data_IF_525381785466
#
_entry.id   IF_525381785466
#
_cell.length_a   1.000
_cell.length_b   1.000
_cell.length_c   1.000
_cell.angle_alpha   90.00
_cell.angle_beta   90.00
_cell.angle_gamma   90.00
#
_symmetry.space_group_name_H-M   'P 1'
#
loop_
_entity.id
_entity.type
_entity.pdbx_description
1 polymer ?
#
# COMPACT_ATOMS: atom_id res chain seq x y z
N UNK A 1 -10.84 10.72 0.34
CA UNK A 1 -11.89 10.25 -0.76
C UNK A 1 -12.09 11.78 -1.84
N UNK A 2 -11.22 12.20 -1.54
CA UNK A 2 -11.45 14.24 -2.23
C UNK A 2 -11.22 13.85 -3.48
N UNK A 3 -9.89 13.54 -3.88
CA UNK A 3 -9.64 12.92 -5.15
C UNK A 3 -9.55 14.53 -5.94
N UNK A 4 -8.54 15.37 -5.52
CA UNK A 4 -8.64 16.90 -5.61
C UNK A 4 -7.19 17.29 -5.65
N UNK A 5 -6.45 18.06 -6.14
CA UNK A 5 -5.37 18.10 -6.05
C UNK A 5 -4.26 19.52 -5.23
N UNK A 6 -5.53 20.47 -4.92
CA UNK A 6 -5.65 21.05 -3.98
C UNK A 6 -6.01 20.83 -2.28
N UNK A 7 -6.58 19.59 -2.50
CA UNK A 7 -6.75 18.91 -1.20
C UNK A 7 -5.64 18.42 -0.85
N UNK A 8 -5.12 17.72 -1.88
CA UNK A 8 -3.89 16.67 -1.79
C UNK A 8 -2.31 17.63 -1.35
N UNK A 9 -2.25 19.18 -2.02
CA UNK A 9 -1.26 19.74 -1.52
C UNK A 9 -1.36 20.39 0.16
N UNK A 10 -2.77 20.94 0.47
CA UNK A 10 -2.62 21.06 1.90
C UNK A 10 -2.48 19.81 2.82
N UNK A 11 -2.83 18.45 2.55
CA UNK A 11 -2.17 17.73 3.18
C UNK A 11 -0.68 17.21 2.82
N UNK A 12 -0.21 17.32 1.78
CA UNK A 12 1.34 17.34 1.55
C UNK A 12 1.85 18.31 2.62
N UNK A 13 1.22 19.14 3.03
CA UNK A 13 1.54 20.37 4.00
C UNK A 13 1.44 20.29 5.86
N UNK A 14 0.81 19.22 5.84
CA UNK A 14 0.28 18.65 7.42
C UNK A 14 0.82 17.95 7.90
N UNK A 15 2.16 17.62 7.60
CA UNK A 15 3.43 16.74 8.28
C UNK A 15 3.17 15.31 8.10
N UNK A 16 2.09 14.84 7.65
CA UNK A 16 2.21 13.30 7.40
C UNK A 16 3.97 12.48 6.92
N UNK A 17 3.93 11.38 7.34
CA UNK A 17 5.09 10.76 6.74
C UNK A 17 4.75 10.08 5.22
N UNK A 18 3.56 9.74 5.20
CA UNK A 18 3.05 9.53 3.78
C UNK A 18 1.48 9.61 3.45
N UNK A 19 0.82 9.77 2.40
CA UNK A 19 -0.40 9.87 2.33
C UNK A 19 -0.38 8.57 1.24
N UNK A 20 -1.94 8.49 1.09
CA UNK A 20 -2.59 6.94 0.21
C UNK A 20 -2.95 8.35 -0.99
N UNK A 21 -3.34 8.13 -2.02
CA UNK A 21 -3.83 8.30 -2.96
C UNK A 21 -4.74 7.39 -3.71
N UNK A 22 -5.82 7.24 -3.20
CA UNK A 22 -7.04 5.62 -3.04
C UNK A 22 -7.34 6.02 -4.59
N UNK A 23 -7.49 4.61 -5.59
CA UNK A 23 -7.38 4.95 -6.81
C UNK A 23 -8.68 3.52 -6.66
N UNK A 24 -8.73 2.98 -5.85
CA UNK A 24 -10.14 1.73 -4.97
C UNK A 24 -11.58 2.16 -4.73
N UNK A 25 -11.18 3.32 -4.07
CA UNK A 25 -12.78 3.95 -3.28
C UNK A 25 -12.80 5.46 -3.75
N UNK A 26 -12.26 5.97 -3.99
CA UNK A 26 -11.98 7.18 -4.28
C UNK A 26 -12.75 7.85 -5.98
N UNK A 27 -13.29 8.50 -6.43
CA UNK A 27 -12.74 8.42 -8.03
C UNK A 27 -11.81 9.30 -8.63
N UNK A 28 -10.48 8.25 -8.23
CA UNK A 28 -9.48 8.61 -8.93
C UNK A 28 -8.83 7.18 -10.34
N UNK A 29 -8.33 8.39 -11.12
CA UNK A 29 -7.75 7.08 -12.18
C UNK A 29 -6.33 7.75 -12.36
N UNK A 30 -5.53 7.56 -13.80
CA UNK A 30 -4.40 7.82 -13.98
C UNK A 30 -4.57 9.42 -13.89
N UNK A 31 -5.44 9.91 -15.02
CA UNK A 31 -5.56 11.21 -15.45
C UNK A 31 -5.72 12.24 -13.94
N UNK A 32 -6.28 11.56 -13.21
CA UNK A 32 -6.47 12.50 -11.90
C UNK A 32 -5.69 12.41 -10.73
N UNK A 33 -4.79 10.97 -10.48
CA UNK A 33 -3.58 11.01 -10.29
C UNK A 33 -2.56 11.93 -10.40
N UNK A 34 -2.29 12.26 -11.68
CA UNK A 34 -1.07 13.49 -12.16
C UNK A 34 -0.86 14.15 -11.46
N UNK A 35 -1.90 15.49 -11.64
CA UNK A 35 -2.41 16.25 -10.62
C UNK A 35 -1.92 16.44 -9.88
N UNK A 36 -2.18 15.66 -8.65
CA UNK A 36 -2.23 14.95 -7.38
C UNK A 36 -0.48 14.84 -6.80
N UNK A 37 0.31 14.23 -7.59
CA UNK A 37 1.18 13.64 -7.69
C UNK A 37 2.94 15.10 -8.05
N UNK A 38 1.86 16.11 -8.78
CA UNK A 38 2.00 17.35 -9.14
C UNK A 38 2.11 18.46 -8.11
N UNK A 39 0.90 18.01 -7.54
CA UNK A 39 0.89 18.79 -5.91
C UNK A 39 1.65 18.50 -4.82
N UNK A 40 2.50 17.15 -4.68
CA UNK A 40 2.93 16.74 -3.72
C UNK A 40 4.51 17.10 -3.95
N UNK A 41 4.94 17.95 -4.93
CA UNK A 41 6.13 18.09 -5.34
C UNK A 41 6.98 18.42 -4.35
N UNK A 42 7.43 18.15 -3.56
CA UNK A 42 8.34 18.72 -2.85
C UNK A 42 8.36 18.95 -0.87
N UNK A 43 6.39 18.02 -0.77
CA UNK A 43 6.31 17.79 0.19
C UNK A 43 7.07 16.84 0.76
N UNK A 44 7.39 16.37 2.03
CA UNK A 44 7.96 15.69 2.90
C UNK A 44 7.48 14.08 3.40
N UNK A 45 6.26 13.93 2.56
CA UNK A 45 5.40 12.70 2.56
C UNK A 45 5.54 11.74 1.40
N UNK A 46 5.76 10.65 1.97
CA UNK A 46 5.75 9.75 0.54
C UNK A 46 4.75 9.49 -0.17
N UNK A 47 4.32 9.15 -1.48
CA UNK A 47 3.42 9.13 -2.12
C UNK A 47 2.87 7.49 -2.47
N UNK A 48 1.34 6.95 -1.46
CA UNK A 48 1.47 5.35 -1.71
C UNK A 48 0.26 5.35 -2.65
N UNK A 49 0.24 4.88 -3.51
CA UNK A 49 -0.91 4.67 -4.52
C UNK A 49 -1.64 3.16 -3.63
N UNK A 50 -2.89 3.38 -3.28
CA UNK A 50 -3.70 2.42 -3.98
C UNK A 50 -4.71 2.02 -4.46
N UNK A 51 -4.45 0.92 -5.45
CA UNK A 51 -4.53 0.33 -6.79
C UNK A 51 -5.71 -0.09 -6.60
N UNK A 52 -6.79 0.43 -7.43
CA UNK A 52 -8.14 -0.54 -8.10
C UNK A 52 -8.24 -2.22 -7.89
N UNK A 53 -7.42 -2.50 -8.18
CA UNK A 53 -6.99 -4.35 -8.55
C UNK A 53 -5.53 -4.97 -8.35
N UNK A 54 -5.49 -6.13 -8.01
CA UNK A 54 -4.15 -6.27 -8.67
C UNK A 54 -3.79 -6.69 -10.14
N UNK A 55 -4.13 -5.99 -10.67
CA UNK A 55 -3.47 -6.44 -12.16
C UNK A 55 -2.55 -5.45 -12.50
N UNK A 56 -1.72 -6.40 -13.58
CA UNK A 56 -0.51 -6.24 -14.31
C UNK A 56 -0.16 -4.40 -15.12
N UNK A 57 -1.28 -4.62 -15.31
CA UNK A 57 -1.69 -3.16 -16.84
C UNK A 57 -1.97 -1.78 -15.94
N UNK A 58 -2.83 -2.12 -14.77
CA UNK A 58 -2.78 -1.15 -13.57
C UNK A 58 -1.71 -0.54 -13.21
N UNK A 59 -1.11 -1.62 -12.71
CA UNK A 59 0.22 -1.41 -11.79
C UNK A 59 0.96 -0.48 -12.51
N UNK A 60 1.41 -0.77 -13.74
CA UNK A 60 2.63 -0.61 -14.71
C UNK A 60 1.99 0.82 -15.00
N UNK A 61 0.89 1.39 -15.46
CA UNK A 61 0.57 2.77 -15.63
C UNK A 61 0.62 3.55 -14.55
N UNK A 62 0.36 3.31 -12.81
CA UNK A 62 0.72 3.84 -11.89
C UNK A 62 2.11 3.78 -11.81
N UNK A 63 3.11 2.91 -11.95
CA UNK A 63 4.66 3.75 -12.23
C UNK A 63 5.17 4.28 -13.25
N UNK A 64 4.19 4.39 -14.31
CA UNK A 64 5.06 5.02 -15.40
C UNK A 64 4.25 6.22 -15.43
N UNK A 65 3.35 6.67 -14.64
CA UNK A 65 3.09 8.17 -14.36
C UNK A 65 4.02 8.73 -12.70
N UNK A 66 4.50 7.48 -12.41
CA UNK A 66 5.26 8.07 -10.74
C UNK A 66 4.98 7.83 -9.70
N UNK A 67 4.63 7.05 -9.31
CA UNK A 67 4.26 6.21 -8.59
C UNK A 67 4.99 4.91 -7.71
N UNK A 68 6.02 5.26 -6.83
CA UNK A 68 6.69 3.95 -6.08
C UNK A 68 6.62 2.97 -4.92
N UNK A 69 5.25 3.75 -4.15
CA UNK A 69 4.67 2.84 -3.29
C UNK A 69 3.00 2.39 -3.64
N UNK A 70 3.36 1.21 -3.39
CA UNK A 70 2.14 0.57 -3.97
C UNK A 70 1.23 -0.14 -2.54
N UNK A 71 0.11 0.12 -2.34
CA UNK A 71 -1.14 -0.53 -1.57
C UNK A 71 -2.12 -1.50 -2.71
N UNK A 72 -1.95 -2.70 -2.93
CA UNK A 72 -2.60 -3.80 -3.50
C UNK A 72 -3.71 -4.52 -2.76
N UNK A 73 -4.59 -4.14 -2.64
CA UNK A 73 -6.35 -4.68 -2.13
C UNK A 73 -6.40 -5.93 -2.62
N UNK A 74 -7.14 -6.94 -1.73
CA UNK A 74 -7.85 -8.38 -1.89
C UNK A 74 -6.52 -9.24 -2.36
N UNK A 75 -5.55 -8.98 -1.43
CA UNK A 75 -4.36 -10.28 -1.71
C UNK A 75 -4.92 -11.32 -0.97
N UNK A 76 -5.26 -12.61 -1.31
CA UNK A 76 -5.78 -13.44 -0.55
C UNK A 76 -4.69 -14.96 -1.05
N UNK A 77 -3.83 -15.04 -1.33
CA UNK A 77 -2.77 -16.11 -1.24
C UNK A 77 -1.30 -15.34 -1.51
N UNK A 78 -0.39 -16.64 -1.90
CA UNK A 78 1.07 -16.11 -1.66
C UNK A 78 1.45 -15.79 -3.44
N UNK A 79 0.39 -16.50 -4.48
CA UNK A 79 0.67 -16.42 -5.75
C UNK A 79 0.49 -14.90 -5.79
N UNK A 80 -1.27 -14.41 -5.35
CA UNK A 80 -1.39 -12.72 -6.06
C UNK A 80 -0.49 -11.84 -5.34
N UNK A 81 0.35 -12.36 -4.34
CA UNK A 81 1.43 -11.62 -3.57
C UNK A 81 2.41 -11.62 -4.64
N UNK A 82 2.91 -12.52 -5.09
CA UNK A 82 3.81 -12.62 -6.13
C UNK A 82 3.28 -11.99 -7.55
N UNK A 83 2.62 -12.23 -7.80
CA UNK A 83 1.98 -11.37 -9.32
C UNK A 83 1.96 -9.67 -9.11
N UNK A 84 1.89 -9.25 -7.71
CA UNK A 84 2.00 -7.76 -7.52
C UNK A 84 3.30 -7.37 -7.77
N UNK A 85 4.39 -8.16 -6.84
CA UNK A 85 5.83 -7.94 -6.90
C UNK A 85 6.02 -7.86 -8.38
N UNK A 86 5.65 -8.92 -9.20
CA UNK A 86 6.22 -9.41 -10.50
C UNK A 86 6.09 -8.32 -11.53
N UNK A 87 4.70 -7.80 -11.18
CA UNK A 87 3.92 -6.67 -11.84
C UNK A 87 4.78 -4.95 -11.96
N UNK A 88 5.55 -5.45 -11.13
CA UNK A 88 6.25 -3.89 -10.63
C UNK A 88 7.54 -3.75 -11.05
N UNK A 89 7.91 -5.43 -11.33
CA UNK A 89 9.48 -5.21 -12.18
C UNK A 89 9.54 -5.39 -13.32
N UNK A 90 10.93 -4.80 -14.39
CA UNK A 90 11.28 -5.25 -15.19
C UNK A 90 11.68 -6.68 -15.45
N UNK A 91 11.23 -7.23 -16.28
CA UNK A 91 12.40 -8.55 -16.56
C UNK A 91 13.84 -8.60 -16.54
N UNK A 92 14.50 -9.36 -15.98
CA UNK A 92 13.85 -11.15 -16.08
C UNK A 92 13.47 -11.48 -14.59
N UNK A 93 13.45 -9.98 -13.53
CA UNK A 93 12.69 -10.60 -12.23
C UNK A 93 11.47 -10.48 -12.24
N UNK A 94 10.41 -9.64 -13.51
CA UNK A 94 9.05 -9.29 -13.28
C UNK A 94 8.53 -9.13 -14.80
N UNK A 95 7.44 -8.53 -14.49
CA UNK A 95 6.83 -8.71 -15.89
C UNK A 95 6.20 -7.27 -16.52
N UNK A 96 6.72 -6.06 -15.73
CA UNK A 96 6.61 -5.13 -16.58
C UNK A 96 6.97 -4.40 -17.54
N UNK A 97 5.74 -3.96 -18.73
CA UNK A 97 5.72 -3.47 -19.65
C UNK A 97 6.87 -2.51 -19.41
N UNK A 98 7.55 -2.46 -20.70
CA UNK A 98 9.14 -1.10 -20.64
C UNK A 98 8.64 -0.02 -21.66
N UNK A 99 8.75 1.09 -21.06
CA UNK A 99 8.70 2.32 -22.20
C UNK A 99 9.65 3.31 -21.76
N UNK A 100 10.45 3.63 -22.61
CA UNK A 100 11.81 4.13 -22.45
C UNK A 100 11.38 5.79 -22.09
N UNK A 101 10.33 6.42 -22.30
CA UNK A 101 10.24 7.90 -21.67
C UNK A 101 8.50 7.54 -21.42
N UNK A 102 8.64 8.10 -19.82
CA UNK A 102 7.46 8.44 -19.04
C UNK A 102 7.29 9.10 -17.52
N UNK A 103 6.43 9.52 -17.54
CA UNK A 103 6.92 10.59 -15.98
C UNK A 103 7.57 10.16 -14.71
N UNK A 104 7.66 8.61 -14.69
CA UNK A 104 8.49 8.29 -13.87
C UNK A 104 9.62 8.18 -13.74
N UNK A 105 10.27 8.25 -15.19
CA UNK A 105 11.83 8.14 -15.45
C UNK A 105 11.85 9.94 -16.09
N UNK A 106 11.04 10.97 -15.53
CA UNK A 106 11.20 12.50 -15.73
C UNK A 106 11.34 12.61 -17.81
N UNK A 107 10.87 11.64 -18.38
CA UNK A 107 10.47 11.50 -19.58
C UNK A 107 12.03 10.79 -20.12
N UNK A 108 12.98 10.11 -19.69
CA UNK A 108 14.21 9.67 -20.03
C UNK A 108 15.29 9.96 -19.64
N UNK A 109 15.00 11.61 -18.95
CA UNK A 109 16.47 12.24 -18.07
C UNK A 109 16.55 11.55 -17.12
N UNK A 110 16.47 10.14 -16.38
CA UNK A 110 16.91 9.99 -15.10
C UNK A 110 17.96 8.81 -15.64
N UNK A 111 19.07 9.64 -15.13
CA UNK A 111 20.32 8.30 -15.18
C UNK A 111 20.01 7.17 -14.98
N UNK A 112 20.55 5.92 -15.41
CA UNK A 112 20.30 4.37 -14.82
C UNK A 112 18.93 4.08 -14.05
N UNK A 113 17.85 4.82 -14.67
CA UNK A 113 16.60 4.61 -14.43
C UNK A 113 15.85 3.03 -14.62
N UNK A 114 16.44 2.22 -15.48
CA UNK A 114 16.27 0.68 -15.64
C UNK A 114 16.97 0.03 -14.23
N UNK A 115 18.24 0.23 -14.72
CA UNK A 115 19.08 -0.33 -12.97
C UNK A 115 18.85 -0.61 -11.91
N UNK A 116 18.04 0.92 -11.86
CA UNK A 116 17.34 0.88 -10.11
C UNK A 116 15.82 0.81 -10.11
N UNK A 117 15.52 0.80 -10.78
CA UNK A 117 13.81 1.14 -10.93
C UNK A 117 13.04 -0.03 -10.00
N UNK A 118 13.54 -1.61 -10.24
CA UNK A 118 13.12 -2.61 -9.32
C UNK A 118 13.53 -2.57 -7.61
N UNK A 119 14.63 -2.10 -7.63
CA UNK A 119 15.07 -1.89 -6.22
C UNK A 119 14.45 -0.79 -5.26
N UNK A 120 13.56 0.34 -6.27
CA UNK A 120 13.08 1.43 -6.02
C UNK A 120 11.51 1.34 -5.37
N UNK A 121 11.17 0.53 -5.41
CA UNK A 121 9.66 0.07 -5.55
C UNK A 121 8.94 -0.58 -4.18
N UNK A 122 8.35 -0.12 -3.60
CA UNK A 122 7.60 -0.36 -2.46
C UNK A 122 6.60 -0.89 -2.22
N UNK A 123 5.88 -2.22 -2.02
CA UNK A 123 5.02 -3.03 -1.92
C UNK A 123 4.30 -3.30 -0.91
N UNK A 124 2.97 -2.76 -0.32
CA UNK A 124 2.45 -3.20 0.59
C UNK A 124 1.07 -4.01 -0.09
N UNK A 125 0.85 -5.40 0.38
CA UNK A 125 -0.23 -5.66 0.59
C UNK A 125 -1.72 -5.75 1.32
N UNK A 126 -2.53 -5.79 0.99
CA UNK A 126 -3.63 -5.45 1.61
C UNK A 126 -4.77 -6.83 1.91
N UNK A 127 -5.02 -7.45 3.63
CA UNK A 127 -5.87 -8.34 4.00
C UNK A 127 -6.90 -8.01 4.82
N UNK A 128 -7.99 -8.25 3.47
CA UNK A 128 -9.22 -7.70 4.19
C UNK A 128 -10.33 -9.23 4.01
N UNK A 129 -9.98 -10.44 3.51
CA UNK A 129 -11.09 -11.59 3.71
C UNK A 129 -10.36 -12.63 4.79
N UNK A 130 -11.46 -13.29 4.98
CA UNK A 130 -11.22 -14.74 5.63
C UNK A 130 -10.34 -15.34 4.99
N UNK A 131 -10.24 -15.48 3.69
CA UNK A 131 -9.24 -16.45 2.80
C UNK A 131 -7.33 -15.66 3.11
N UNK A 132 -7.29 -14.28 3.22
CA UNK A 132 -6.46 -13.70 3.44
C UNK A 132 -5.37 -13.35 4.46
N UNK A 133 -6.48 -13.70 6.06
CA UNK A 133 -6.18 -14.32 7.27
C UNK A 133 -5.23 -15.69 7.08
N UNK A 134 -6.44 -16.52 6.51
CA UNK A 134 -5.73 -17.66 6.42
C UNK A 134 -4.06 -18.57 5.56
N UNK A 135 -4.10 -17.59 4.71
CA UNK A 135 -2.66 -17.25 4.19
C UNK A 135 -1.89 -16.42 4.45
N UNK A 136 -2.18 -15.55 5.37
CA UNK A 136 -1.23 -14.44 5.79
C UNK A 136 0.26 -14.48 6.36
N UNK A 137 0.83 -15.86 6.31
CA UNK A 137 2.19 -16.23 6.74
C UNK A 137 2.49 -16.29 5.53
N UNK A 138 1.85 -16.92 4.66
CA UNK A 138 2.43 -17.35 3.14
C UNK A 138 2.84 -16.25 2.39
N UNK A 139 1.88 -14.91 2.57
CA UNK A 139 1.78 -13.70 1.63
C UNK A 139 2.98 -13.11 2.47
N UNK A 140 3.00 -12.77 3.57
CA UNK A 140 3.90 -12.05 4.39
C UNK A 140 5.20 -12.61 3.97
N UNK A 141 5.59 -14.19 3.76
CA UNK A 141 6.56 -14.59 3.57
C UNK A 141 7.18 -14.56 1.98
N UNK A 142 6.17 -13.82 1.27
CA UNK A 142 6.99 -13.84 -0.24
C UNK A 142 8.24 -12.94 -0.42
N UNK A 143 8.67 -13.19 -0.91
CA UNK A 143 9.70 -12.24 -1.45
C UNK A 143 9.28 -10.76 -2.51
N UNK A 144 10.23 -9.61 -2.10
CA UNK A 144 9.42 -8.66 -2.28
C UNK A 144 8.13 -8.22 -2.18
N UNK A 145 7.23 -8.37 -1.16
CA UNK A 145 6.14 -8.25 -0.24
C UNK A 145 7.39 -7.19 0.94
N UNK A 146 6.66 -5.81 0.59
CA UNK A 146 7.55 -5.15 1.89
C UNK A 146 6.82 -4.91 3.05
N UNK A 147 5.33 -4.92 3.52
CA UNK A 147 4.39 -4.72 4.16
C UNK A 147 3.02 -5.53 3.73
N UNK A 148 2.14 -5.39 5.30
CA UNK A 148 1.35 -6.40 5.40
C UNK A 148 0.47 -4.96 6.03
N UNK A 149 -0.83 -4.95 5.36
CA UNK A 149 -2.00 -3.81 5.45
C UNK A 149 -2.78 -4.31 5.95
N UNK A 150 -4.04 -3.52 6.46
CA UNK A 150 -5.27 -4.52 6.87
C UNK A 150 -6.34 -3.86 6.45
N UNK A 151 -7.21 -3.66 5.75
CA UNK A 151 -8.27 -3.27 5.63
C UNK A 151 -9.60 -3.75 6.60
N UNK A 152 -9.99 -2.94 7.60
CA UNK A 152 -10.83 -3.27 8.90
C UNK A 152 -12.63 -3.49 8.44
N UNK A 153 -13.11 -2.46 7.11
CA UNK A 153 -13.99 -2.64 6.78
C UNK A 153 -14.48 -4.07 6.19
N UNK A 154 -13.86 -4.05 5.12
CA UNK A 154 -13.74 -5.49 4.18
C UNK A 154 -13.20 -6.77 5.74
N UNK A 155 -12.66 -6.88 6.22
CA UNK A 155 -12.19 -7.89 6.75
C UNK A 155 -13.78 -8.00 7.85
N UNK A 156 -14.10 -6.87 8.36
CA UNK A 156 -15.21 -6.90 9.15
C UNK A 156 -16.70 -7.84 8.31
N UNK A 157 -16.39 -7.23 7.29
CA UNK A 157 -17.70 -8.22 6.56
C UNK A 157 -17.57 -9.17 5.77
N UNK A 158 -16.27 -9.41 5.47
CA UNK A 158 -15.96 -10.60 5.30
C UNK A 158 -16.00 -11.90 6.22
N UNK A 159 -15.93 -11.41 7.85
CA UNK A 159 -15.94 -12.33 9.05
C UNK A 159 -17.49 -12.16 9.49
N UNK A 160 -19.08 -12.01 8.22
CA UNK A 160 -19.90 -11.65 8.65
C UNK A 160 -20.21 -10.64 9.96
N UNK A 161 -19.83 -9.37 9.92
CA UNK A 161 -19.51 -8.41 11.03
C UNK A 161 -19.37 -7.21 10.08
N UNK A 162 -20.10 -6.96 8.90
CA UNK A 162 -20.48 -5.75 8.52
C UNK A 162 -20.32 -4.76 9.27
N UNK A 163 -19.84 -3.65 8.98
CA UNK A 163 -19.92 -2.18 9.89
C UNK A 163 -19.41 -2.25 11.36
N UNK A 164 -18.94 -3.45 12.02
CA UNK A 164 -18.17 -3.78 13.20
C UNK A 164 -17.07 -4.10 13.25
N UNK A 165 -16.36 -3.42 12.64
CA UNK A 165 -14.80 -3.49 12.92
C UNK A 165 -14.22 -3.65 14.35
N UNK A 166 -14.95 -3.64 15.68
CA UNK A 166 -14.51 -3.79 16.78
C UNK A 166 -14.90 -4.95 16.92
N UNK A 167 -15.55 -5.86 16.56
CA UNK A 167 -15.98 -7.13 16.83
C UNK A 167 -15.11 -7.78 17.33
N UNK A 168 -15.10 -8.53 18.49
CA UNK A 168 -13.95 -9.53 18.60
C UNK A 168 -13.24 -10.19 18.01
N UNK A 169 -14.02 -10.82 17.03
CA UNK A 169 -13.29 -11.67 16.38
C UNK A 169 -12.54 -11.21 15.34
N UNK A 170 -13.48 -9.73 14.20
CA UNK A 170 -12.73 -9.01 13.81
C UNK A 170 -11.02 -8.19 14.30
N UNK A 171 -11.08 -7.98 15.61
CA UNK A 171 -9.74 -7.92 16.59
C UNK A 171 -8.99 -9.05 16.25
N UNK A 172 -9.28 -10.33 17.10
CA UNK A 172 -8.13 -11.16 16.82
C UNK A 172 -8.00 -11.36 15.71
N UNK A 173 -8.72 -11.39 14.30
CA UNK A 173 -8.02 -11.31 12.77
C UNK A 173 -7.01 -10.30 12.70
N UNK A 174 -7.19 -9.35 12.72
CA UNK A 174 -6.31 -7.79 13.02
C UNK A 174 -4.71 -8.55 13.99
N UNK A 175 -5.06 -8.99 15.07
CA UNK A 175 -3.72 -9.35 15.86
C UNK A 175 -3.16 -10.30 15.14
N UNK A 176 -3.83 -11.50 14.63
CA UNK A 176 -3.11 -12.31 14.14
C UNK A 176 -2.39 -12.20 12.92
N UNK A 177 -3.37 -11.37 12.11
CA UNK A 177 -2.41 -10.74 10.56
C UNK A 177 -1.02 -9.78 11.04
N UNK A 178 -0.99 -8.98 12.02
CA UNK A 178 -0.18 -8.34 12.96
C UNK A 178 1.09 -9.12 13.42
N UNK A 179 0.51 -10.33 14.28
CA UNK A 179 1.70 -10.97 14.19
C UNK A 179 2.74 -12.41 13.29
N UNK A 180 1.49 -12.69 12.29
CA UNK A 180 2.56 -13.25 11.26
C UNK A 180 3.05 -12.31 10.23
N UNK A 181 3.01 -10.73 10.46
CA UNK A 181 3.90 -10.19 9.81
C UNK A 181 5.17 -9.82 10.06
N UNK A 182 4.77 -9.55 11.91
CA UNK A 182 6.04 -9.43 12.67
C UNK A 182 6.82 -10.89 12.43
N UNK A 183 5.87 -11.64 12.39
CA UNK A 183 6.92 -13.12 12.63
C UNK A 183 7.96 -13.44 11.38
N UNK A 184 7.18 -12.86 9.84
CA UNK A 184 8.26 -12.80 8.75
C UNK A 184 9.27 -11.32 8.66
N UNK A 185 9.29 -10.61 9.27
CA UNK A 185 10.03 -9.23 9.50
C UNK A 185 9.16 -8.04 8.95
N UNK A 186 8.35 -8.32 8.64
CA UNK A 186 7.47 -7.00 7.94
C UNK A 186 6.59 -6.34 8.40
N UNK A 187 6.34 -4.98 8.52
CA UNK A 187 5.59 -3.80 9.00
C UNK A 187 4.28 -4.50 8.49
N UNK A 188 3.40 -3.70 9.48
CA UNK A 188 2.19 -3.64 8.95
C UNK A 188 1.31 -2.45 9.46
N UNK A 189 0.75 -2.28 8.75
CA UNK A 189 -0.19 -0.84 8.56
C UNK A 189 -2.19 -1.49 8.87
N UNK A 190 -3.07 -0.42 9.30
CA UNK A 190 -4.44 -0.68 9.30
C UNK A 190 -5.00 1.01 8.94
N UNK A 191 -6.29 0.78 8.33
CA UNK A 191 -6.60 1.78 8.51
C UNK A 191 -7.44 2.07 9.48
N UNK A 192 -7.32 3.01 9.99
CA UNK A 192 -8.12 3.58 11.62
C UNK A 192 -8.37 4.97 11.45
N UNK A 193 -9.59 5.63 11.20
CA UNK A 193 -9.74 6.69 10.71
C UNK A 193 -9.75 7.34 12.35
N UNK A 194 -10.48 6.36 13.28
CA UNK A 194 -10.45 6.90 14.50
C UNK A 194 -9.07 7.07 15.73
N UNK A 195 -8.71 8.55 16.13
CA UNK A 195 -7.47 8.50 17.12
C UNK A 195 -7.32 7.29 17.85
N UNK A 196 -8.23 7.31 19.19
CA UNK A 196 -8.27 6.26 19.79
C UNK A 196 -7.70 4.82 19.38
N UNK A 197 -8.79 4.52 18.19
CA UNK A 197 -8.07 3.01 17.60
C UNK A 197 -6.57 3.20 17.23
N UNK A 198 -5.96 4.66 16.66
CA UNK A 198 -5.23 4.66 15.79
C UNK A 198 -3.98 4.24 17.06
N UNK A 199 -4.28 5.12 17.78
CA UNK A 199 -3.15 4.88 19.24
C UNK A 199 -3.22 3.19 19.74
N UNK A 200 -4.19 2.79 20.17
CA UNK A 200 -4.54 1.10 20.40
C UNK A 200 -3.44 0.07 19.73
N UNK A 201 -3.61 0.15 17.61
CA UNK A 201 -3.11 -0.48 17.17
C UNK A 201 -1.64 -0.37 17.42
N UNK A 202 -0.81 1.03 17.70
CA UNK A 202 0.15 1.12 18.06
C UNK A 202 0.69 0.54 19.07
N UNK A 203 0.22 0.60 19.95
CA UNK A 203 0.44 0.40 21.40
C UNK A 203 0.46 -1.63 21.69
N UNK A 204 0.20 -2.04 20.11
CA UNK A 204 0.37 -3.56 20.17
C UNK A 204 1.64 -4.06 19.93
N UNK A 205 1.56 -5.04 20.97
CA UNK A 205 3.07 -5.71 21.06
C UNK A 205 3.73 -6.34 19.71
N UNK A 206 2.87 -6.12 18.68
CA UNK A 206 3.04 -6.96 17.75
C UNK A 206 3.32 -5.69 16.66
N UNK A 207 3.03 -4.52 16.77
CA UNK A 207 3.51 -3.08 16.63
C UNK A 207 4.66 -3.18 15.85
N UNK A 208 5.62 -3.44 14.50
CA UNK A 208 6.56 -3.49 14.54
C UNK A 208 7.40 -2.10 15.06
N UNK A 209 8.48 -2.05 15.14
CA UNK A 209 9.41 -1.18 16.18
C UNK A 209 10.04 -0.83 14.40
N UNK A 210 9.43 0.47 13.84
CA UNK A 210 9.66 0.47 12.74
C UNK A 210 10.93 1.84 12.48
N UNK A 211 12.00 1.81 14.05
CA UNK A 211 12.93 2.93 13.56
C UNK A 211 13.65 2.90 12.78
N UNK A 212 14.11 1.39 12.12
CA UNK A 212 14.66 1.68 10.94
C UNK A 212 14.11 1.41 9.43
N UNK A 213 12.81 1.51 9.30
CA UNK A 213 12.36 1.95 7.93
C UNK A 213 10.92 3.18 7.94
N UNK A 214 11.32 4.04 8.87
CA UNK A 214 9.81 5.04 9.49
C UNK A 214 8.80 4.22 9.36
N UNK A 215 8.15 4.94 11.15
CA UNK A 215 7.10 4.88 11.21
C UNK A 215 5.73 3.94 11.31
N UNK A 216 5.60 3.17 12.37
CA UNK A 216 3.77 2.86 12.16
C UNK A 216 2.75 3.16 11.37
N UNK A 217 2.33 3.10 10.10
CA UNK A 217 1.44 3.12 9.50
C UNK A 217 0.29 3.14 9.97
N UNK A 218 -0.02 4.23 10.24
CA UNK A 218 -1.80 4.52 10.14
C UNK A 218 -1.99 5.85 9.76
N UNK A 219 -2.81 5.02 8.37
CA UNK A 219 -3.46 5.52 8.19
C UNK A 219 -4.54 6.83 8.22
N UNK A 220 -4.83 7.80 8.85
CA UNK A 220 -5.42 8.55 8.83
C UNK A 220 -6.23 9.94 7.79
N UNK A 221 -7.38 9.91 7.55
CA UNK A 221 -7.81 10.24 6.09
C UNK A 221 -8.65 11.56 6.74
#
# INVERSE_FOLDING_TARGET
>A
ALANPISTEVLGLAGFDWLVLDAEHAPNDVTTLIPQLMALKGSSSAQVVRVPTNEPIIIKRMLDIGFYNFLVPFVETAEQAAQAVASTRYPPEGIRGVSVSHRGNMFGTVPDYFAQSNNNISILVQIESQTGVDNVEAIAATEGVDGVFVGPSDLAAALGHLGNAAHPEVQRAIQHIFASAKKHGKPSGILAPVEADARRYLELPFACDLTSYGENIVASV
#
